data_IF_225629539443
#
_entry.id   IF_225629539443
#
_cell.length_a   1.000
_cell.length_b   1.000
_cell.length_c   1.000
_cell.angle_alpha   90.00
_cell.angle_beta   90.00
_cell.angle_gamma   90.00
#
_symmetry.space_group_name_H-M   'P 1'
#
loop_
_entity.id
_entity.type
_entity.pdbx_description
1 polymer ?
#
# COMPACT_ATOMS: atom_id res chain seq x y z
N UNK A 1 -33.43 8.74 -2.08
CA UNK A 1 -32.29 8.98 -2.60
C UNK A 1 -31.52 8.04 -3.72
N UNK A 2 -31.99 7.84 -4.89
CA UNK A 2 -31.53 6.79 -5.65
C UNK A 2 -30.13 7.78 -6.59
N UNK A 3 -29.47 6.84 -6.12
CA UNK A 3 -27.90 7.71 -6.71
C UNK A 3 -27.82 7.16 -8.23
N UNK A 4 -27.87 8.06 -9.14
CA UNK A 4 -27.98 7.40 -10.53
C UNK A 4 -26.37 7.18 -10.76
N UNK A 5 -26.19 6.07 -10.92
CA UNK A 5 -24.42 5.46 -11.80
C UNK A 5 -24.60 6.45 -12.98
N UNK A 6 -23.39 7.02 -12.42
CA UNK A 6 -23.08 8.18 -13.63
C UNK A 6 -22.23 7.17 -14.53
N UNK A 7 -22.58 6.83 -15.67
CA UNK A 7 -22.06 5.93 -16.35
C UNK A 7 -20.64 6.84 -17.27
N UNK A 8 -19.47 6.28 -16.37
CA UNK A 8 -18.42 7.43 -16.82
C UNK A 8 -18.08 6.37 -18.90
N UNK A 9 -17.97 6.90 -19.06
CA UNK A 9 -16.94 7.41 -20.63
C UNK A 9 -16.24 6.03 -20.66
N UNK A 10 -15.53 5.69 -21.17
CA UNK A 10 -14.51 4.15 -21.12
C UNK A 10 -13.30 4.41 -21.05
N UNK A 11 -12.80 5.83 -21.38
CA UNK A 11 -12.00 6.39 -21.49
C UNK A 11 -11.75 7.03 -19.98
N UNK A 12 -12.18 7.67 -19.66
CA UNK A 12 -12.47 8.36 -18.35
C UNK A 12 -12.37 7.40 -16.89
N UNK A 13 -13.17 5.87 -17.57
CA UNK A 13 -12.83 4.73 -16.25
C UNK A 13 -11.30 4.38 -16.73
N UNK A 14 -10.54 4.29 -17.96
CA UNK A 14 -9.29 3.81 -17.87
C UNK A 14 -8.62 4.56 -17.40
N UNK A 15 -8.29 5.86 -16.95
CA UNK A 15 -7.96 7.11 -16.50
C UNK A 15 -7.81 6.81 -14.89
N UNK A 16 -9.07 6.75 -14.36
CA UNK A 16 -9.30 7.00 -12.99
C UNK A 16 -8.76 5.42 -12.53
N UNK A 17 -9.05 3.80 -13.08
CA UNK A 17 -8.14 2.77 -13.06
C UNK A 17 -6.71 3.20 -12.83
N UNK A 18 -6.15 3.57 -13.90
CA UNK A 18 -4.60 3.24 -13.81
C UNK A 18 -3.98 4.64 -12.84
N UNK A 19 -4.80 5.66 -12.25
CA UNK A 19 -4.72 6.00 -11.25
C UNK A 19 -4.66 5.62 -10.06
N UNK A 20 -5.53 4.84 -9.85
CA UNK A 20 -6.23 4.08 -8.43
C UNK A 20 -4.74 2.92 -8.76
N UNK A 21 -4.23 2.25 -9.43
CA UNK A 21 -3.23 1.68 -9.28
C UNK A 21 -1.93 2.17 -9.17
N UNK A 22 -1.46 3.50 -9.67
CA UNK A 22 -0.20 4.23 -9.37
C UNK A 22 -0.75 3.90 -7.75
N UNK A 23 -1.59 4.91 -6.81
CA UNK A 23 -1.84 4.96 -5.63
C UNK A 23 -1.49 3.65 -4.66
N UNK A 24 -2.17 2.36 -5.15
CA UNK A 24 -1.98 1.31 -4.53
C UNK A 24 -0.72 0.62 -4.93
N UNK A 25 0.02 0.95 -5.64
CA UNK A 25 1.67 0.73 -6.38
C UNK A 25 2.24 1.39 -5.09
N UNK A 26 1.99 2.67 -5.18
CA UNK A 26 2.65 3.76 -3.94
C UNK A 26 2.34 3.37 -2.42
N UNK A 27 1.30 2.98 -1.78
CA UNK A 27 1.06 2.48 -0.51
C UNK A 27 1.97 0.91 -0.63
N UNK A 28 1.99 0.17 -1.64
CA UNK A 28 2.88 -0.80 -1.32
C UNK A 28 3.88 -0.65 -1.17
N UNK A 29 4.87 0.01 -1.98
CA UNK A 29 5.72 0.62 -2.25
C UNK A 29 5.93 1.35 -0.84
N UNK A 30 5.65 2.03 -0.48
CA UNK A 30 5.65 2.66 1.15
C UNK A 30 6.18 1.82 2.20
N UNK A 31 4.87 0.52 2.66
CA UNK A 31 5.15 -0.20 3.19
C UNK A 31 6.07 -1.20 3.46
N UNK A 32 6.65 -1.55 2.19
CA UNK A 32 7.62 -2.13 1.53
C UNK A 32 9.14 -1.68 2.46
N UNK A 33 9.48 -0.60 2.11
CA UNK A 33 10.48 0.66 2.93
C UNK A 33 10.11 0.40 4.01
N UNK A 34 9.32 1.17 4.62
CA UNK A 34 9.32 0.59 6.33
C UNK A 34 9.29 -1.16 6.73
N UNK A 35 8.75 -2.31 6.07
CA UNK A 35 9.44 -2.89 6.67
C UNK A 35 10.66 -3.52 6.33
N UNK A 36 11.37 -2.90 5.16
CA UNK A 36 12.75 -3.27 5.13
C UNK A 36 13.64 -2.49 6.18
N UNK A 37 12.96 -0.74 6.63
CA UNK A 37 14.19 -0.48 7.76
C UNK A 37 13.47 -0.85 8.63
N UNK A 38 12.51 -1.15 8.78
CA UNK A 38 12.24 -1.56 10.60
C UNK A 38 12.91 -3.06 11.23
N UNK A 39 13.14 -3.87 10.13
CA UNK A 39 13.86 -5.56 10.04
C UNK A 39 15.59 -5.01 10.11
N UNK A 40 15.84 -4.24 9.43
CA UNK A 40 17.19 -4.04 9.16
C UNK A 40 17.76 -3.71 10.59
N UNK A 41 16.57 -2.58 11.44
CA UNK A 41 16.34 -2.25 12.64
C UNK A 41 16.73 -2.66 13.00
N UNK A 42 15.92 -3.39 13.43
CA UNK A 42 15.44 -4.65 14.24
C UNK A 42 16.29 -5.55 14.35
N UNK A 43 17.19 -6.21 13.36
CA UNK A 43 17.89 -7.05 13.69
C UNK A 43 19.56 -6.47 14.03
N UNK A 44 19.74 -4.87 13.81
CA UNK A 44 20.84 -4.61 14.47
C UNK A 44 20.68 -4.22 15.92
N UNK A 45 19.50 -3.85 16.24
CA UNK A 45 19.11 -3.74 17.95
C UNK A 45 18.86 -4.65 18.97
N UNK A 46 18.58 -6.08 17.71
CA UNK A 46 18.71 -7.10 18.30
C UNK A 46 16.80 -6.75 19.20
N UNK A 47 16.39 -6.13 18.52
CA UNK A 47 14.35 -5.75 18.95
C UNK A 47 13.36 -6.94 18.20
N UNK A 48 12.94 -7.84 19.17
CA UNK A 48 11.72 -8.39 18.12
C UNK A 48 10.44 -7.85 17.86
N UNK A 49 10.36 -6.49 18.86
CA UNK A 49 9.61 -5.50 18.32
C UNK A 49 9.79 -4.67 16.87
N UNK A 50 10.92 -4.39 16.81
CA UNK A 50 10.85 -3.66 15.25
C UNK A 50 10.96 -5.05 14.76
N UNK A 51 11.50 -6.22 14.57
CA UNK A 51 11.23 -6.71 13.44
C UNK A 51 9.62 -7.27 13.56
N UNK A 52 8.93 -7.51 14.38
CA UNK A 52 7.21 -7.76 14.14
C UNK A 52 6.98 -6.53 13.80
N UNK A 53 6.92 -4.84 13.89
CA UNK A 53 6.39 -4.32 13.04
C UNK A 53 6.29 -4.43 11.71
N UNK A 54 7.86 -4.84 11.37
CA UNK A 54 8.32 -4.40 9.91
C UNK A 54 7.21 -5.16 9.04
N UNK A 55 7.46 -7.11 9.76
CA UNK A 55 6.66 -7.96 9.38
C UNK A 55 5.10 -7.46 9.16
N UNK A 56 4.08 -6.77 10.18
CA UNK A 56 3.13 -6.50 10.35
C UNK A 56 2.63 -5.38 8.95
N UNK A 57 3.72 -4.60 9.00
CA UNK A 57 3.61 -3.81 7.98
C UNK A 57 3.87 -4.33 6.18
N UNK A 58 4.43 -6.38 5.64
CA UNK A 58 4.52 -6.42 4.89
C UNK A 58 3.53 -7.17 4.65
N UNK A 59 2.39 -7.66 5.70
CA UNK A 59 1.21 -8.17 5.36
C UNK A 59 -0.41 -7.05 5.05
N UNK A 60 0.00 -5.43 5.37
CA UNK A 60 -1.07 -4.53 4.57
C UNK A 60 -0.55 -4.68 3.55
N UNK A 61 0.18 -4.70 2.52
CA UNK A 61 0.05 -5.06 1.20
C UNK A 61 -0.63 -5.86 0.57
N UNK A 62 -1.97 -5.80 0.74
CA UNK A 62 -2.78 -6.76 0.33
C UNK A 62 -4.33 -5.89 0.13
#
# INVERSE_FOLDING_TARGET
>A
MTAAATVLDPADRALLGRRAQQLAAASVAYNAVEAVASITAGAAASSIALVGFGLDSIVEMS
#
